data_IF_751499466532
#
_entry.id   IF_751499466532
#
_cell.length_a   1.000
_cell.length_b   1.000
_cell.length_c   1.000
_cell.angle_alpha   90.00
_cell.angle_beta   90.00
_cell.angle_gamma   90.00
#
_symmetry.space_group_name_H-M   'P 1'
#
loop_
_entity.id
_entity.type
_entity.pdbx_description
1 polymer ?
#
# COMPACT_ATOMS: atom_id res chain seq x y z
N UNK A 1 -52.61 39.47 22.08
CA UNK A 1 -52.99 38.06 21.44
C UNK A 1 -53.31 37.60 19.58
N UNK A 2 -52.25 37.51 19.16
CA UNK A 2 -52.58 36.86 17.91
C UNK A 2 -50.94 36.96 17.76
N UNK A 3 -50.29 35.65 17.87
CA UNK A 3 -49.25 35.22 17.23
C UNK A 3 -49.05 35.24 15.40
N UNK A 4 -48.46 35.20 14.25
CA UNK A 4 -48.77 34.97 12.79
C UNK A 4 -47.51 34.54 12.64
N UNK A 5 -47.06 33.48 12.93
CA UNK A 5 -45.52 32.80 12.33
C UNK A 5 -45.55 32.81 10.72
N UNK A 6 -44.61 33.81 10.27
CA UNK A 6 -44.86 34.44 8.78
C UNK A 6 -43.74 33.25 8.14
N UNK A 7 -44.40 32.18 7.55
CA UNK A 7 -43.68 30.66 7.08
C UNK A 7 -42.76 31.43 6.14
N UNK A 8 -41.45 30.30 6.84
CA UNK A 8 -40.28 29.82 6.13
C UNK A 8 -40.67 29.76 4.66
N UNK A 9 -40.99 31.00 3.54
CA UNK A 9 -41.38 30.24 2.33
C UNK A 9 -39.87 29.44 1.40
N UNK A 10 -40.66 27.90 0.75
CA UNK A 10 -39.62 26.63 1.00
C UNK A 10 -38.30 27.15 0.20
N UNK A 11 -37.30 26.58 0.37
CA UNK A 11 -36.41 26.34 -0.31
C UNK A 11 -36.68 25.57 -1.78
N UNK A 12 -36.64 25.99 -3.16
CA UNK A 12 -37.10 24.95 -4.14
C UNK A 12 -36.41 23.78 -3.84
N UNK A 13 -36.91 22.73 -3.84
CA UNK A 13 -36.58 21.26 -3.64
C UNK A 13 -35.63 20.78 -4.81
N UNK A 14 -34.55 21.26 -4.54
CA UNK A 14 -33.16 20.49 -5.49
C UNK A 14 -33.91 18.98 -6.06
N UNK A 15 -34.29 19.24 -7.21
CA UNK A 15 -34.59 18.01 -8.04
C UNK A 15 -33.18 17.32 -8.18
N UNK A 16 -33.41 15.69 -7.19
CA UNK A 16 -32.15 15.50 -7.09
C UNK A 16 -31.95 14.17 -8.46
N UNK A 17 -31.24 14.86 -9.48
CA UNK A 17 -31.01 14.03 -10.63
C UNK A 17 -30.36 12.99 -10.27
N UNK A 18 -31.16 11.85 -10.68
CA UNK A 18 -31.39 10.97 -10.53
C UNK A 18 -30.23 10.01 -11.87
N UNK A 19 -28.98 9.58 -11.34
CA UNK A 19 -27.94 9.70 -12.61
C UNK A 19 -28.62 8.79 -13.45
N UNK A 20 -28.52 8.73 -14.73
CA UNK A 20 -29.12 7.86 -15.78
C UNK A 20 -27.89 6.62 -15.88
N UNK A 21 -28.61 5.78 -16.10
CA UNK A 21 -28.26 4.07 -16.38
C UNK A 21 -26.46 4.07 -16.86
N UNK A 22 -26.30 4.75 -17.98
CA UNK A 22 -25.47 4.72 -18.94
C UNK A 22 -24.09 5.37 -18.32
N UNK A 23 -24.37 6.36 -16.93
CA UNK A 23 -23.45 6.95 -15.98
C UNK A 23 -23.32 6.13 -15.04
N UNK A 24 -23.88 5.19 -14.38
CA UNK A 24 -23.48 4.26 -13.73
C UNK A 24 -23.15 3.56 -13.65
N UNK A 25 -23.01 2.81 -14.93
CA UNK A 25 -22.71 1.57 -15.40
C UNK A 25 -20.75 2.17 -15.64
N UNK A 26 -21.04 2.97 -16.42
CA UNK A 26 -19.70 3.78 -16.53
C UNK A 26 -18.58 4.11 -14.96
N UNK A 27 -19.54 4.33 -14.07
CA UNK A 27 -18.48 4.79 -12.93
C UNK A 27 -18.32 2.68 -11.78
N UNK A 28 -19.02 2.29 -12.44
CA UNK A 28 -18.91 0.84 -11.64
C UNK A 28 -17.74 0.85 -12.77
N UNK A 29 -17.68 0.30 -13.70
CA UNK A 29 -16.68 -0.08 -14.75
C UNK A 29 -15.08 0.52 -14.47
N UNK A 30 -15.61 2.24 -14.21
CA UNK A 30 -14.11 2.42 -13.86
C UNK A 30 -13.71 2.30 -12.55
N UNK A 31 -14.48 2.35 -11.56
CA UNK A 31 -14.00 1.85 -10.13
C UNK A 31 -13.08 0.35 -10.12
N UNK A 32 -14.15 -0.33 -10.58
CA UNK A 32 -13.70 -1.68 -10.99
C UNK A 32 -11.71 -2.09 -11.86
N UNK A 33 -12.01 -1.03 -12.89
CA UNK A 33 -10.89 -1.34 -13.93
C UNK A 33 -9.55 -0.14 -12.85
N UNK A 34 -10.15 0.90 -12.17
CA UNK A 34 -8.74 1.23 -11.51
C UNK A 34 -8.68 0.95 -10.60
N UNK A 35 -9.73 0.18 -9.45
CA UNK A 35 -9.46 -0.90 -8.65
C UNK A 35 -8.36 -2.08 -9.06
N UNK A 36 -8.92 -2.43 -9.88
CA UNK A 36 -7.71 -3.79 -10.32
C UNK A 36 -6.36 -3.01 -10.61
N UNK A 37 -6.24 -2.47 -11.70
CA UNK A 37 -5.40 -1.74 -12.14
C UNK A 37 -3.93 -1.00 -11.03
N UNK A 38 -4.35 -0.57 -10.06
CA UNK A 38 -3.79 -0.17 -8.97
C UNK A 38 -3.09 -1.58 -8.55
N UNK A 39 -4.36 -2.24 -8.00
CA UNK A 39 -3.84 -3.60 -7.56
C UNK A 39 -2.59 -4.44 -8.35
N UNK A 40 -3.01 -4.57 -9.63
CA UNK A 40 -1.97 -4.88 -10.24
C UNK A 40 -0.38 -4.40 -10.43
N UNK A 41 -0.53 -2.80 -10.60
CA UNK A 41 0.57 -2.09 -10.17
C UNK A 41 1.28 -2.23 -8.86
N UNK A 42 0.58 -2.37 -7.63
CA UNK A 42 0.95 -2.15 -6.53
C UNK A 42 1.66 -4.20 -6.68
N UNK A 43 0.92 -4.87 -7.08
CA UNK A 43 1.53 -6.35 -7.22
C UNK A 43 2.93 -6.38 -8.53
N UNK A 44 2.82 -5.64 -8.82
CA UNK A 44 3.89 -5.63 -9.68
C UNK A 44 5.21 -4.94 -9.46
N UNK A 45 5.08 -4.27 -8.58
CA UNK A 45 6.18 -3.23 -7.74
C UNK A 45 6.47 -4.40 -6.41
N UNK A 46 5.73 -4.58 -6.10
CA UNK A 46 6.24 -5.58 -4.80
C UNK A 46 6.59 -6.95 -5.01
N UNK A 47 6.30 -7.49 -6.49
CA UNK A 47 6.93 -8.36 -7.40
C UNK A 47 8.82 -8.89 -6.51
N UNK A 48 9.30 -8.06 -6.67
CA UNK A 48 10.71 -8.02 -6.68
C UNK A 48 11.20 -8.48 -5.17
N UNK A 49 10.23 -7.78 -4.34
CA UNK A 49 10.35 -7.39 -2.97
C UNK A 49 9.99 -9.06 -2.40
N UNK A 50 9.18 -9.35 -2.78
CA UNK A 50 8.60 -10.82 -2.89
C UNK A 50 9.81 -12.10 -3.36
N UNK A 51 10.81 -11.87 -4.11
CA UNK A 51 11.28 -12.15 -4.58
C UNK A 51 12.52 -12.63 -3.63
N UNK A 52 13.26 -11.16 -3.12
CA UNK A 52 14.25 -11.45 -2.19
C UNK A 52 13.70 -11.72 -0.33
N UNK A 53 12.52 -11.82 -0.19
CA UNK A 53 11.83 -12.12 0.75
C UNK A 53 11.65 -14.14 1.01
N UNK A 54 11.25 -14.42 0.06
CA UNK A 54 11.51 -15.89 -0.47
C UNK A 54 12.65 -15.97 -0.57
N UNK A 55 13.47 -15.91 -0.81
CA UNK A 55 14.94 -16.19 -1.06
C UNK A 55 15.88 -15.81 0.23
N UNK A 56 14.90 -15.04 0.87
CA UNK A 56 16.22 -14.22 2.23
C UNK A 56 15.98 -15.82 3.03
N UNK A 57 15.10 -16.77 3.23
CA UNK A 57 15.03 -18.05 3.47
C UNK A 57 15.52 -18.94 2.89
N UNK A 58 16.47 -19.01 1.97
CA UNK A 58 17.03 -19.85 1.34
C UNK A 58 18.65 -20.34 2.32
N UNK A 59 19.01 -21.50 2.12
CA UNK A 59 20.41 -21.59 2.33
C UNK A 59 21.44 -21.84 0.58
N UNK A 60 21.68 -20.92 0.50
CA UNK A 60 22.81 -21.27 -0.50
C UNK A 60 23.99 -21.57 -0.41
N UNK A 61 24.25 -22.85 -1.06
CA UNK A 61 25.57 -23.15 -1.37
C UNK A 61 26.66 -23.02 -1.51
N UNK A 62 26.89 -21.09 -1.89
CA UNK A 62 28.23 -20.45 -2.15
C UNK A 62 27.26 -18.77 -1.73
N UNK A 63 28.48 -17.80 -1.84
CA UNK A 63 28.29 -16.35 -2.47
C UNK A 63 26.76 -15.73 -2.74
N UNK A 64 26.62 -16.94 -3.93
CA UNK A 64 25.55 -16.15 -4.92
C UNK A 64 23.89 -16.66 -4.37
N UNK A 65 23.33 -16.04 -4.21
CA UNK A 65 21.95 -16.48 -3.81
C UNK A 65 20.38 -16.29 -5.08
N UNK A 66 20.66 -16.91 -6.32
CA UNK A 66 20.46 -16.89 -7.08
C UNK A 66 19.42 -17.95 -7.47
N UNK A 67 19.83 -19.23 -7.00
CA UNK A 67 19.19 -20.96 -7.22
C UNK A 67 18.56 -21.02 -6.39
N UNK A 68 17.24 -21.58 -5.37
CA UNK A 68 16.71 -22.05 -4.78
C UNK A 68 18.25 -23.52 -4.49
N UNK A 69 17.75 -23.97 -3.25
CA UNK A 69 18.64 -24.47 -2.60
C UNK A 69 18.02 -25.16 -1.35
N UNK A 70 17.56 -24.74 -0.46
CA UNK A 70 16.97 -25.28 0.67
C UNK A 70 16.72 -24.41 1.66
N UNK A 71 15.25 -24.58 2.22
CA UNK A 71 14.39 -23.30 3.32
C UNK A 71 15.18 -23.27 4.44
N UNK A 72 15.53 -22.43 5.32
CA UNK A 72 16.58 -22.10 6.62
C UNK A 72 15.77 -20.95 7.13
N UNK A 73 15.79 -20.84 8.58
CA UNK A 73 15.76 -19.52 9.42
C UNK A 73 17.11 -19.29 9.80
N UNK A 74 17.91 -19.37 10.09
CA UNK A 74 19.47 -19.43 10.32
C UNK A 74 19.87 -18.12 9.92
N UNK A 75 20.03 -17.56 8.83
CA UNK A 75 19.67 -16.54 7.90
C UNK A 75 19.57 -15.13 9.08
N UNK A 76 18.41 -15.52 9.56
CA UNK A 76 17.54 -14.24 10.41
C UNK A 76 18.25 -14.41 12.20
N UNK A 77 18.91 -15.90 12.73
CA UNK A 77 19.36 -15.84 14.36
C UNK A 77 20.50 -14.89 14.45
N UNK A 78 21.43 -14.25 13.88
CA UNK A 78 22.56 -13.35 14.16
C UNK A 78 22.00 -12.22 12.58
N UNK A 79 21.22 -10.89 12.74
CA UNK A 79 21.51 -10.30 11.82
C UNK A 79 22.49 -9.24 12.28
N UNK A 80 22.85 -9.48 13.17
CA UNK A 80 24.44 -8.43 13.47
C UNK A 80 25.77 -9.26 12.85
N UNK A 81 25.60 -10.62 12.50
CA UNK A 81 26.60 -11.20 12.16
C UNK A 81 27.34 -10.89 11.05
N UNK A 82 27.01 -10.06 10.35
CA UNK A 82 27.93 -9.48 9.26
C UNK A 82 28.82 -7.98 9.76
N UNK A 83 30.20 -8.21 9.50
CA UNK A 83 30.77 -6.90 10.02
C UNK A 83 30.18 -5.99 9.66
N UNK A 84 29.98 -4.65 10.53
CA UNK A 84 29.23 -3.55 10.47
C UNK A 84 28.05 -3.15 9.97
N UNK A 85 27.17 -4.34 9.97
CA UNK A 85 25.90 -4.26 9.62
C UNK A 85 24.68 -3.51 10.49
N UNK A 86 25.28 -3.52 11.68
CA UNK A 86 24.42 -3.07 13.19
C UNK A 86 24.70 -1.63 13.32
N UNK A 87 26.24 -1.41 13.14
CA UNK A 87 26.43 0.33 12.96
C UNK A 87 26.28 1.50 12.49
N UNK A 88 25.93 0.54 11.04
CA UNK A 88 25.58 1.25 9.57
C UNK A 88 24.01 1.40 9.87
N UNK A 89 23.26 0.53 9.89
CA UNK A 89 21.95 0.63 10.47
C UNK A 89 22.00 2.09 11.85
N UNK A 90 22.11 2.01 13.08
CA UNK A 90 22.40 2.78 13.76
C UNK A 90 22.72 3.79 13.28
N UNK A 91 23.56 4.00 12.56
CA UNK A 91 24.46 5.76 12.02
C UNK A 91 23.31 6.07 11.46
N UNK A 92 22.72 5.71 10.00
CA UNK A 92 21.41 5.61 9.27
C UNK A 92 20.21 6.24 10.06
N UNK A 93 19.65 5.37 10.87
CA UNK A 93 19.16 6.02 11.60
C UNK A 93 18.95 7.45 12.92
N UNK A 94 20.39 7.38 13.43
CA UNK A 94 20.74 8.62 13.76
C UNK A 94 20.69 10.08 12.94
N UNK A 95 20.99 9.77 11.49
CA UNK A 95 21.15 10.54 10.26
C UNK A 95 19.61 11.39 10.18
N UNK A 96 18.53 9.96 10.02
CA UNK A 96 17.48 10.07 9.78
C UNK A 96 16.66 11.02 10.65
N UNK A 97 16.84 10.65 11.80
CA UNK A 97 15.79 11.52 13.18
C UNK A 97 16.85 12.76 13.26
N UNK A 98 18.42 13.33 12.66
CA UNK A 98 18.32 14.71 12.75
C UNK A 98 18.51 15.27 11.99
N UNK A 99 18.31 14.85 10.87
CA UNK A 99 18.03 15.64 9.27
C UNK A 99 16.67 16.24 8.89
N UNK A 100 15.60 15.71 9.34
CA UNK A 100 14.63 16.30 9.34
C UNK A 100 14.02 17.86 9.78
#
# INVERSE_FOLDING_TARGET
MASAATALTGAPAATRREPSLPVRVLRFVGRHVVATAAALTLLYMFLPVFVVVVFSFNDPAGRLNYTWNSFTVSNWANVCGVPGMCDAVWLSIQIALLAT
#
